data_IF_572928695338
#
_entry.id   IF_572928695338
#
_cell.length_a   1.000
_cell.length_b   1.000
_cell.length_c   1.000
_cell.angle_alpha   90.00
_cell.angle_beta   90.00
_cell.angle_gamma   90.00
#
_symmetry.space_group_name_H-M   'P 1'
#
loop_
_entity.id
_entity.type
_entity.pdbx_description
1 polymer ?
#
# COMPACT_ATOMS: atom_id res chain seq x y z
N UNK A 1 30.79 -8.13 14.80
CA UNK A 1 29.60 -9.05 15.34
C UNK A 1 28.38 -7.84 14.37
N UNK A 2 28.54 -8.08 12.63
CA UNK A 2 27.33 -7.43 11.91
C UNK A 2 26.30 -8.02 12.92
N UNK A 3 25.55 -7.51 13.43
CA UNK A 3 23.94 -7.38 13.31
C UNK A 3 23.38 -7.33 11.63
N UNK A 4 22.79 -8.81 10.96
CA UNK A 4 22.39 -8.15 10.16
C UNK A 4 21.05 -7.52 10.60
N UNK A 5 20.35 -6.74 10.23
CA UNK A 5 19.63 -6.63 10.72
C UNK A 5 17.97 -6.99 10.19
N UNK A 6 17.39 -8.41 10.30
CA UNK A 6 16.42 -8.96 9.78
C UNK A 6 15.75 -7.79 9.66
N UNK A 7 15.64 -7.54 8.31
CA UNK A 7 14.72 -6.40 7.55
C UNK A 7 13.44 -7.14 7.90
N UNK A 8 12.32 -6.96 8.62
CA UNK A 8 11.43 -7.09 9.56
C UNK A 8 10.68 -7.92 7.77
N UNK A 9 9.89 -9.38 8.13
CA UNK A 9 9.48 -10.38 7.52
C UNK A 9 8.21 -9.29 6.93
N UNK A 10 8.30 -8.15 6.51
CA UNK A 10 6.83 -7.67 5.77
C UNK A 10 5.67 -8.86 5.44
N UNK A 11 4.62 -8.84 6.67
CA UNK A 11 3.78 -9.56 6.19
C UNK A 11 2.80 -8.76 4.79
N UNK A 12 3.23 -9.43 3.90
CA UNK A 12 2.48 -8.64 2.77
C UNK A 12 0.87 -9.05 3.27
N UNK A 13 0.31 -10.23 4.04
CA UNK A 13 -0.99 -10.12 4.33
C UNK A 13 -1.42 -9.06 5.56
N UNK A 14 -0.59 -8.62 6.80
CA UNK A 14 -0.42 -7.29 7.48
C UNK A 14 -0.70 -5.85 6.32
N UNK A 15 0.10 -6.03 5.13
CA UNK A 15 0.17 -4.78 3.92
C UNK A 15 -1.62 -4.85 3.44
N UNK A 16 -1.62 -6.12 3.28
CA UNK A 16 -3.34 -6.04 2.75
C UNK A 16 -4.44 -5.83 3.51
N UNK A 17 -4.36 -6.45 4.74
CA UNK A 17 -5.17 -5.63 6.28
C UNK A 17 -5.19 -4.30 6.36
N UNK A 18 -4.04 -3.70 5.74
CA UNK A 18 -3.51 -1.99 6.73
C UNK A 18 -4.50 -0.98 5.17
N UNK A 19 -3.96 -1.57 3.51
CA UNK A 19 -4.90 -1.04 2.54
C UNK A 19 -6.46 -1.32 2.69
N UNK A 20 -6.79 -2.25 3.25
CA UNK A 20 -8.22 -2.32 3.78
C UNK A 20 -8.88 -1.25 4.78
N UNK A 21 -7.98 -1.15 5.77
CA UNK A 21 -7.92 0.23 6.65
C UNK A 21 -8.09 1.30 6.07
N UNK A 22 -7.15 1.66 5.20
CA UNK A 22 -7.17 2.87 4.42
C UNK A 22 -8.12 3.13 4.12
N UNK A 23 -8.93 2.20 3.05
CA UNK A 23 -9.42 2.53 2.26
C UNK A 23 -11.09 2.33 2.69
N UNK A 24 -11.47 1.70 3.76
CA UNK A 24 -12.47 1.46 4.53
C UNK A 24 -12.51 3.18 5.39
N UNK A 25 -11.65 3.48 6.16
CA UNK A 25 -10.81 4.99 6.33
C UNK A 25 -11.79 6.04 5.56
N UNK A 26 -11.04 6.16 4.41
CA UNK A 26 -11.14 6.53 3.37
C UNK A 26 -12.55 7.10 2.81
N UNK A 27 -13.47 6.00 2.76
CA UNK A 27 -15.09 5.61 2.19
C UNK A 27 -16.20 6.46 3.23
N UNK A 28 -15.72 6.01 4.78
CA UNK A 28 -16.46 6.43 5.60
C UNK A 28 -16.10 8.03 5.58
N UNK A 29 -15.10 9.09 5.49
CA UNK A 29 -14.99 10.24 5.47
C UNK A 29 -14.95 10.72 4.31
N UNK A 30 -15.64 10.09 3.13
CA UNK A 30 -15.34 10.74 1.74
C UNK A 30 -16.42 11.67 1.39
N UNK A 31 -17.31 11.91 2.20
CA UNK A 31 -18.26 13.12 2.19
C UNK A 31 -18.01 14.41 3.09
N UNK A 32 -17.24 13.97 3.89
CA UNK A 32 -16.65 15.33 4.96
C UNK A 32 -15.26 14.68 5.32
N UNK A 33 -14.23 15.10 4.46
CA UNK A 33 -13.05 14.91 4.68
C UNK A 33 -12.31 15.72 5.80
N UNK A 34 -11.73 15.22 6.89
CA UNK A 34 -11.39 15.62 8.14
C UNK A 34 -9.65 15.60 7.89
N UNK A 35 -9.17 16.80 7.85
CA UNK A 35 -7.64 17.43 7.14
C UNK A 35 -7.26 15.82 8.06
N UNK A 36 -7.28 15.85 9.35
CA UNK A 36 -6.75 14.73 10.42
C UNK A 36 -6.68 13.40 10.12
N UNK A 37 -8.10 13.03 10.06
CA UNK A 37 -8.02 12.05 9.11
C UNK A 37 -7.20 11.57 8.04
N UNK A 38 -7.52 12.23 6.87
CA UNK A 38 -6.32 11.97 5.69
C UNK A 38 -4.67 12.79 5.66
N UNK A 39 -4.01 13.13 7.08
CA UNK A 39 -3.05 13.02 7.31
C UNK A 39 -2.77 12.07 8.09
N UNK A 40 -3.95 11.29 9.06
CA UNK A 40 -3.32 9.64 9.39
C UNK A 40 -3.41 8.90 7.70
N UNK A 41 -3.95 8.90 7.20
CA UNK A 41 -4.08 7.98 5.96
C UNK A 41 -2.93 8.00 5.10
N UNK A 42 -2.26 9.30 4.98
CA UNK A 42 -1.11 9.87 4.17
C UNK A 42 -0.27 9.34 4.93
N UNK A 43 0.08 9.17 6.19
CA UNK A 43 1.31 8.72 7.17
C UNK A 43 1.24 7.10 6.91
N UNK A 44 0.12 6.58 6.73
CA UNK A 44 -0.10 4.85 6.53
C UNK A 44 -0.06 4.55 5.51
N UNK A 45 -0.04 5.47 4.35
CA UNK A 45 0.27 5.03 3.28
C UNK A 45 1.84 5.09 2.79
N UNK A 46 2.52 6.86 3.44
CA UNK A 46 4.03 6.32 3.29
C UNK A 46 5.05 5.51 3.97
N UNK A 47 4.15 4.37 5.55
CA UNK A 47 4.90 3.39 5.89
C UNK A 47 4.60 2.16 4.96
N UNK A 48 3.61 1.95 4.40
CA UNK A 48 3.65 1.16 3.67
C UNK A 48 4.11 0.89 2.43
N UNK A 49 4.22 1.92 1.67
CA UNK A 49 5.23 2.61 0.45
C UNK A 49 6.79 2.03 1.18
N UNK A 50 7.22 2.43 2.37
CA UNK A 50 8.39 1.90 2.63
C UNK A 50 8.80 0.63 3.07
N UNK A 51 8.13 -0.13 3.41
CA UNK A 51 8.13 -1.55 3.61
C UNK A 51 7.86 -2.30 2.16
N UNK A 52 7.39 -1.80 1.19
CA UNK A 52 7.33 -2.12 0.13
C UNK A 52 8.21 -2.29 -0.99
N UNK A 53 8.83 -1.28 -1.21
CA UNK A 53 9.96 -0.40 -1.63
C UNK A 53 11.38 -1.47 -1.96
N UNK A 54 12.03 -1.78 -0.61
CA UNK A 54 12.86 -3.18 -0.64
C UNK A 54 12.22 -4.10 -0.75
N UNK A 55 11.20 -4.51 -0.67
CA UNK A 55 10.45 -6.13 -0.70
C UNK A 55 10.31 -6.25 -2.68
N UNK A 56 9.80 -5.24 -3.20
CA UNK A 56 10.07 -5.00 -4.84
C UNK A 56 11.34 -4.94 -5.58
N UNK A 57 12.38 -4.24 -4.84
CA UNK A 57 13.75 -4.15 -5.54
C UNK A 57 14.50 -5.44 -5.28
N UNK A 58 14.31 -5.91 -4.20
CA UNK A 58 15.00 -7.38 -3.42
C UNK A 58 14.37 -8.73 -4.38
N UNK A 59 12.79 -8.66 -4.98
CA UNK A 59 11.86 -9.41 -5.52
C UNK A 59 11.77 -9.49 -7.13
N UNK A 60 11.88 -7.81 -7.51
CA UNK A 60 12.16 -7.98 -8.72
C UNK A 60 10.91 -8.56 -9.67
N UNK A 61 9.92 -7.98 -9.07
CA UNK A 61 9.01 -8.71 -9.47
C UNK A 61 7.39 -7.92 -9.54
N UNK A 62 7.14 -7.63 -10.87
CA UNK A 62 6.28 -6.83 -11.34
C UNK A 62 4.97 -6.28 -10.34
N UNK A 63 4.58 -7.33 -9.74
CA UNK A 63 3.33 -7.45 -9.22
C UNK A 63 3.46 -6.30 -7.83
N UNK A 64 4.66 -6.90 -7.22
CA UNK A 64 5.31 -5.32 -6.11
C UNK A 64 5.36 -4.45 -6.89
N UNK A 65 6.11 -3.85 -7.93
CA UNK A 65 6.29 -3.08 -8.42
C UNK A 65 5.17 -2.00 -8.73
N UNK A 66 3.78 -2.61 -9.21
CA UNK A 66 3.11 -2.23 -9.37
C UNK A 66 1.84 -1.39 -8.17
N UNK A 67 2.37 -2.57 -7.19
CA UNK A 67 1.34 -1.96 -5.70
C UNK A 67 2.24 -1.14 -5.36
N UNK A 68 3.85 -0.86 -5.57
CA UNK A 68 4.75 0.29 -4.86
C UNK A 68 3.84 1.77 -5.94
N UNK A 69 3.88 1.75 -6.98
CA UNK A 69 3.42 2.50 -8.29
C UNK A 69 1.85 3.15 -7.72
N UNK A 70 0.78 2.09 -7.35
CA UNK A 70 -0.29 2.60 -6.77
C UNK A 70 -0.13 2.86 -5.59
N UNK A 71 0.48 2.53 -4.46
CA UNK A 71 0.51 3.30 -3.39
C UNK A 71 1.19 5.09 -3.34
N UNK A 72 2.06 4.87 -4.19
CA UNK A 72 2.76 6.44 -4.80
C UNK A 72 1.35 7.17 -5.36
N UNK A 73 0.50 6.77 -6.03
CA UNK A 73 -0.72 7.35 -6.40
C UNK A 73 -1.92 7.54 -5.56
N UNK A 74 -2.02 6.91 -4.57
CA UNK A 74 -2.49 7.18 -3.86
C UNK A 74 -2.50 8.75 -2.86
N UNK A 75 -1.01 8.44 -2.18
CA UNK A 75 -0.39 9.49 -1.67
C UNK A 75 -0.11 10.70 -2.34
N UNK A 76 -0.05 10.97 -3.97
CA UNK A 76 -0.05 11.94 -4.32
C UNK A 76 -1.81 12.57 -4.89
N UNK A 77 -2.62 11.18 -4.46
CA UNK A 77 -4.11 11.97 -4.78
C UNK A 77 -4.45 12.39 -3.59
N UNK A 78 -3.53 12.30 -2.33
CA UNK A 78 -4.15 12.41 -0.77
C UNK A 78 -3.00 14.14 -0.08
N UNK A 79 -2.47 14.04 -0.84
CA UNK A 79 -1.54 15.40 -0.80
C UNK A 79 -1.79 17.03 -1.60
N UNK A 80 -2.91 16.68 -2.48
CA UNK A 80 -3.53 17.67 -3.68
C UNK A 80 -4.71 18.02 -2.81
N UNK A 81 -5.25 18.60 -3.98
CA UNK A 81 -7.15 18.36 -3.98
C UNK A 81 -7.89 17.37 -3.70
N UNK A 82 -7.24 16.69 -3.01
CA UNK A 82 -8.20 15.61 -2.06
C UNK A 82 -8.86 14.31 -3.20
N UNK A 83 -8.37 13.80 -3.94
CA UNK A 83 -9.47 13.31 -4.67
C UNK A 83 -9.73 11.59 -4.73
N UNK A 84 -10.83 11.33 -3.57
CA UNK A 84 -11.24 10.65 -3.24
C UNK A 84 -11.04 9.15 -3.80
N UNK A 85 -12.09 9.70 -5.43
CA UNK A 85 -12.32 8.17 -5.85
C UNK A 85 -11.31 7.81 -6.46
N UNK A 86 -9.91 8.47 -7.26
CA UNK A 86 -8.70 8.24 -7.32
C UNK A 86 -7.88 7.74 -6.30
N UNK A 87 -7.99 7.77 -5.13
CA UNK A 87 -7.41 7.11 -3.43
C UNK A 87 -7.90 6.04 -3.98
N UNK A 88 -9.31 5.57 -3.75
CA UNK A 88 -9.78 4.44 -3.71
C UNK A 88 -9.54 3.33 -4.99
N UNK A 89 -8.92 3.65 -6.05
CA UNK A 89 -8.54 3.18 -7.31
C UNK A 89 -7.37 2.83 -7.34
N UNK A 90 -6.84 4.00 -7.08
CA UNK A 90 -5.34 2.90 -6.46
C UNK A 90 -4.96 1.86 -5.34
N UNK A 91 -5.77 1.76 -4.28
CA UNK A 91 -5.88 1.17 -3.29
C UNK A 91 -6.34 0.29 -3.36
N UNK A 92 -7.82 0.33 -4.39
CA UNK A 92 -8.33 -1.70 -5.30
C UNK A 92 -7.13 -1.74 -6.02
N UNK A 93 -6.88 -1.36 -6.57
CA UNK A 93 -5.10 -1.64 -7.77
C UNK A 93 -4.10 -2.63 -6.99
N UNK A 94 -3.67 -1.72 -5.87
CA UNK A 94 -2.66 -1.95 -4.73
C UNK A 94 -2.98 -3.86 -4.41
N UNK A 95 -4.25 -3.57 -4.03
CA UNK A 95 -4.84 -4.95 -3.91
C UNK A 95 -4.86 -6.19 -4.27
N UNK A 96 -5.19 -5.89 -5.24
CA UNK A 96 -5.08 -7.20 -6.54
C UNK A 96 -3.47 -7.27 -7.09
N UNK A 97 -2.77 -6.36 -7.26
CA UNK A 97 -1.67 -6.93 -7.28
C UNK A 97 -0.91 -7.68 -6.33
N UNK A 98 -1.37 -7.36 -4.86
CA UNK A 98 -1.21 -8.20 -3.69
C UNK A 98 -1.74 -9.28 -3.80
N UNK A 99 -2.46 -10.00 -4.17
CA UNK A 99 -3.31 -11.22 -4.75
C UNK A 99 -2.78 -12.12 -5.64
N UNK A 100 -2.57 -11.26 -7.09
CA UNK A 100 -1.93 -11.67 -7.91
C UNK A 100 -0.83 -12.48 -7.37
N UNK A 101 0.55 -11.86 -6.66
CA UNK A 101 1.67 -11.70 -6.34
C UNK A 101 1.83 -13.57 -5.26
N UNK A 102 0.96 -13.52 -4.27
CA UNK A 102 0.52 -14.41 -3.58
C UNK A 102 -0.30 -15.50 -4.50
N UNK A 103 -0.48 -15.32 -5.19
CA UNK A 103 -1.35 -16.48 -6.20
C UNK A 103 0.14 -16.66 -7.16
N UNK A 104 0.87 -16.10 -7.45
CA UNK A 104 1.74 -16.87 -8.13
C UNK A 104 3.23 -17.25 -7.76
N UNK A 105 3.39 -16.87 -6.33
CA UNK A 105 4.56 -17.80 -5.25
C UNK A 105 3.55 -18.97 -5.18
N UNK A 106 2.40 -19.08 -4.90
CA UNK A 106 1.96 -20.61 -4.54
C UNK A 106 2.16 -21.40 -5.77
N UNK A 107 1.90 -21.09 -7.00
CA UNK A 107 2.46 -21.97 -8.26
C UNK A 107 3.43 -22.23 -8.66
N UNK A 108 4.38 -22.15 -8.23
CA UNK A 108 5.94 -22.18 -7.97
C UNK A 108 6.51 -23.67 -7.71
N UNK A 109 5.82 -24.24 -6.85
CA UNK A 109 5.83 -25.09 -5.88
C UNK A 109 5.67 -26.69 -6.56
#
# INVERSE_FOLDING_TARGET
MSSKKKTGLVSLERIFEEILEIEETVQNHSDNPESKIFEQVFSSLEEIRNEIKPLARERDCRELNNVLEEIELAIANSKGDLKIPNILEALESARINLIKYNLRSRKSF
#
